data_IF_665843345599
#
_entry.id   IF_665843345599
#
_cell.length_a   1.000
_cell.length_b   1.000
_cell.length_c   1.000
_cell.angle_alpha   90.00
_cell.angle_beta   90.00
_cell.angle_gamma   90.00
#
_symmetry.space_group_name_H-M   'P 1'
#
loop_
_entity.id
_entity.type
_entity.pdbx_description
1 polymer ?
#
# COMPACT_ATOMS: atom_id res chain seq x y z
N UNK A 1 5.21 -14.97 23.03
CA UNK A 1 4.51 -14.97 21.83
C UNK A 1 3.00 -14.45 21.94
N UNK A 2 2.07 -14.07 22.97
CA UNK A 2 1.18 -13.10 22.61
C UNK A 2 1.37 -12.04 23.13
N UNK A 3 3.04 -11.75 24.11
CA UNK A 3 3.09 -10.43 24.65
C UNK A 3 3.83 -9.42 23.92
N UNK A 4 4.28 -9.83 22.34
CA UNK A 4 4.49 -9.21 21.35
C UNK A 4 3.77 -8.68 20.45
N UNK A 5 2.21 -9.43 20.70
CA UNK A 5 0.98 -8.95 19.60
C UNK A 5 0.88 -7.43 19.89
N UNK A 6 1.67 -6.22 19.13
CA UNK A 6 0.88 -5.09 18.61
C UNK A 6 0.01 -4.89 17.58
N UNK A 7 -1.08 -4.95 18.16
CA UNK A 7 -2.41 -4.66 17.27
C UNK A 7 -2.52 -4.33 16.26
N UNK A 8 -1.62 -3.03 15.93
CA UNK A 8 -1.88 -2.07 15.21
C UNK A 8 -0.17 -2.20 14.51
N UNK A 9 0.77 -3.09 14.47
CA UNK A 9 1.76 -3.38 13.53
C UNK A 9 1.44 -3.70 11.75
N UNK A 10 0.21 -3.77 11.66
CA UNK A 10 0.47 -4.16 10.22
C UNK A 10 -1.26 -3.86 9.95
N UNK A 11 -1.07 -2.66 8.35
CA UNK A 11 -2.09 -2.17 7.85
C UNK A 11 -2.33 -2.50 6.50
N UNK A 12 -3.08 -3.70 6.34
CA UNK A 12 -3.22 -3.91 5.25
C UNK A 12 -4.59 -3.17 4.04
N UNK A 13 -4.52 -3.09 2.76
CA UNK A 13 -5.27 -2.24 1.96
C UNK A 13 -5.66 -2.95 1.02
N UNK A 14 -6.84 -3.57 0.69
CA UNK A 14 -7.28 -4.06 -0.59
C UNK A 14 -7.99 -3.07 -1.50
N UNK A 15 -7.23 -2.41 -2.85
CA UNK A 15 -7.57 -2.33 -4.01
C UNK A 15 -7.88 -2.79 -5.30
N UNK A 16 -9.50 -2.59 -6.18
CA UNK A 16 -10.08 -3.24 -6.62
C UNK A 16 -10.05 -2.16 -7.90
N UNK A 17 -8.96 -2.19 -9.03
CA UNK A 17 -8.95 -1.34 -10.26
C UNK A 17 -9.75 -1.21 -10.96
N UNK A 18 -10.24 -2.16 -11.04
CA UNK A 18 -11.18 -3.10 -12.34
C UNK A 18 -12.61 -3.24 -11.80
N UNK A 19 -13.57 -3.17 -12.07
CA UNK A 19 -14.87 -3.66 -11.37
C UNK A 19 -16.19 -4.59 -12.20
N UNK A 20 -15.21 -4.84 -13.31
CA UNK A 20 -15.99 -5.68 -14.65
C UNK A 20 -15.58 -7.14 -14.06
N UNK A 21 -16.49 -7.75 -13.49
CA UNK A 21 -17.05 -9.06 -13.35
C UNK A 21 -17.12 -9.41 -11.45
N UNK A 22 -16.75 -8.60 -11.22
CA UNK A 22 -17.53 -7.95 -9.76
C UNK A 22 -19.02 -8.80 -8.97
N UNK A 23 -19.79 -9.19 -9.70
CA UNK A 23 -21.04 -9.78 -9.56
C UNK A 23 -21.06 -11.05 -9.66
N UNK A 24 -19.55 -11.77 -9.83
CA UNK A 24 -18.82 -13.34 -9.21
C UNK A 24 -18.38 -13.20 -7.87
N UNK A 25 -17.58 -11.98 -7.33
CA UNK A 25 -17.37 -12.29 -6.19
C UNK A 25 -18.23 -11.61 -4.83
N UNK A 26 -19.53 -11.43 -5.33
CA UNK A 26 -20.29 -11.38 -4.01
C UNK A 26 -20.95 -12.52 -3.55
N UNK A 27 -19.73 -13.92 -3.64
CA UNK A 27 -20.38 -14.99 -2.84
C UNK A 27 -20.07 -15.04 -1.49
N UNK A 28 -20.85 -15.23 -0.71
CA UNK A 28 -20.48 -15.57 0.34
C UNK A 28 -19.61 -16.05 1.18
N UNK A 29 -18.48 -16.68 0.12
CA UNK A 29 -17.27 -17.34 0.08
C UNK A 29 -15.80 -16.00 0.81
N UNK A 30 -16.29 -15.02 0.43
CA UNK A 30 -14.99 -14.02 0.65
C UNK A 30 -16.12 -12.69 1.26
N UNK A 31 -16.65 -12.58 2.17
CA UNK A 31 -17.47 -11.94 2.60
C UNK A 31 -16.24 -10.97 3.75
N UNK A 32 -15.76 -11.13 4.61
CA UNK A 32 -14.89 -10.72 5.17
C UNK A 32 -14.18 -9.44 4.45
N UNK A 33 -12.83 -10.44 2.97
CA UNK A 33 -12.32 -9.25 2.34
C UNK A 33 -13.31 -8.29 1.66
N UNK A 34 -14.21 -8.55 1.48
CA UNK A 34 -15.32 -7.51 0.70
C UNK A 34 -15.74 -6.63 1.24
N UNK A 35 -15.94 -6.93 2.86
CA UNK A 35 -16.01 -5.33 3.28
C UNK A 35 -14.98 -4.73 3.38
N UNK A 36 -13.49 -5.04 3.17
CA UNK A 36 -12.36 -4.40 3.22
C UNK A 36 -11.94 -3.75 2.01
N UNK A 37 -12.47 -4.08 0.74
CA UNK A 37 -12.04 -3.57 -0.73
C UNK A 37 -12.70 -2.08 -1.17
N UNK A 38 -11.37 -1.57 -1.44
CA UNK A 38 -11.36 -0.50 -1.89
C UNK A 38 -12.02 -0.30 -3.35
N UNK A 39 -12.24 0.09 -3.66
CA UNK A 39 -12.88 0.65 -5.52
C UNK A 39 -12.19 1.33 -5.83
N UNK A 40 -11.34 1.22 -7.37
CA UNK A 40 -10.41 1.86 -7.24
C UNK A 40 -9.17 1.53 -7.31
N UNK A 41 -8.13 2.76 -8.37
CA UNK A 41 -6.65 3.02 -8.14
C UNK A 41 -6.33 3.28 -6.71
N UNK A 42 -5.33 3.04 -6.39
CA UNK A 42 -4.62 3.52 -4.61
C UNK A 42 -4.39 5.17 -5.12
N UNK A 43 -4.38 6.03 -4.16
CA UNK A 43 -4.00 7.66 -4.24
C UNK A 43 -2.59 7.52 -3.89
N UNK A 44 -1.50 6.70 -4.60
CA UNK A 44 -0.60 6.90 -4.11
C UNK A 44 0.73 7.95 -3.71
N UNK A 45 -0.04 9.45 -3.70
CA UNK A 45 0.28 10.62 -3.98
C UNK A 45 0.22 11.22 -2.14
N UNK A 46 -0.78 10.88 -2.02
CA UNK A 46 -1.94 10.85 -1.31
C UNK A 46 -1.43 9.63 0.41
N UNK A 47 -1.38 8.62 -0.07
CA UNK A 47 -0.77 7.87 0.96
C UNK A 47 0.71 8.07 1.22
N UNK A 48 1.54 8.31 0.36
CA UNK A 48 3.00 9.01 0.86
C UNK A 48 2.98 10.38 1.65
N UNK A 49 1.88 10.82 1.40
CA UNK A 49 1.85 12.17 2.77
C UNK A 49 1.87 11.82 3.45
N UNK A 50 0.48 11.16 3.89
CA UNK A 50 -0.30 10.18 5.07
C UNK A 50 0.88 9.70 5.86
N UNK A 51 1.85 8.57 5.28
CA UNK A 51 2.69 8.13 5.64
C UNK A 51 3.95 8.96 6.40
N UNK A 52 4.26 9.74 5.71
CA UNK A 52 5.43 10.88 6.19
C UNK A 52 4.61 11.84 6.99
N UNK A 53 3.91 12.02 7.22
CA UNK A 53 3.37 12.75 8.11
C UNK A 53 3.77 12.15 9.55
N UNK A 54 2.62 10.68 9.27
CA UNK A 54 2.99 9.75 10.55
C UNK A 54 4.44 9.02 10.91
N UNK A 55 5.58 9.34 9.38
CA UNK A 55 6.79 8.71 10.16
C UNK A 55 8.16 10.09 9.93
N UNK A 56 7.62 11.27 10.48
CA UNK A 56 8.47 12.65 10.65
C UNK A 56 10.02 11.60 11.14
N UNK A 57 10.78 12.28 10.16
CA UNK A 57 12.48 12.24 10.24
C UNK A 57 12.88 11.17 10.50
N UNK A 58 11.85 9.87 9.76
CA UNK A 58 13.01 8.29 9.61
C UNK A 58 12.75 7.92 8.00
N UNK A 59 14.14 6.69 8.16
CA UNK A 59 13.54 6.42 6.97
C UNK A 59 12.67 5.57 6.33
N UNK A 60 11.50 5.26 5.20
CA UNK A 60 10.49 3.81 5.39
C UNK A 60 10.73 3.48 3.91
N UNK A 61 11.12 2.19 3.67
CA UNK A 61 11.24 1.44 3.01
C UNK A 61 9.84 1.12 2.31
N UNK A 62 10.44 1.57 0.93
CA UNK A 62 8.76 1.09 0.02
C UNK A 62 9.50 -0.39 -1.10
N UNK A 63 8.45 -1.41 -1.21
CA UNK A 63 8.74 -2.78 -1.50
C UNK A 63 7.83 -2.72 -2.57
N UNK A 64 8.27 -3.01 -3.81
CA UNK A 64 7.33 -3.68 -5.19
C UNK A 64 7.82 -4.92 -5.32
N UNK A 65 6.92 -5.52 -5.28
CA UNK A 65 6.87 -6.77 -6.80
C UNK A 65 5.36 -6.59 -7.21
N UNK A 66 5.74 -6.11 -8.47
CA UNK A 66 4.53 -6.14 -9.59
C UNK A 66 4.56 -5.64 -11.05
N UNK A 67 3.35 -5.02 -11.30
CA UNK A 67 3.80 -4.36 -13.40
C UNK A 67 4.40 -3.26 -13.15
N UNK A 68 5.23 -2.90 -14.20
CA UNK A 68 6.44 -1.95 -14.20
C UNK A 68 5.97 -1.13 -14.20
N UNK A 69 4.46 -0.68 -14.60
CA UNK A 69 4.48 0.70 -14.56
C UNK A 69 3.83 1.50 -13.12
N UNK A 70 3.48 0.36 -12.04
CA UNK A 70 3.23 0.61 -10.55
C UNK A 70 4.94 0.77 -9.71
N UNK A 71 5.64 -0.18 -10.50
CA UNK A 71 7.13 0.20 -10.16
C UNK A 71 7.70 1.25 -10.58
N UNK A 72 7.35 1.93 -11.69
CA UNK A 72 7.85 3.47 -11.98
C UNK A 72 7.33 4.47 -11.06
N UNK A 73 5.59 4.50 -11.33
CA UNK A 73 4.95 5.34 -10.12
C UNK A 73 6.06 5.53 -8.58
N UNK A 74 5.84 4.50 -8.25
CA UNK A 74 6.23 4.18 -6.79
C UNK A 74 7.75 4.45 -6.78
N UNK A 75 8.75 4.51 -7.50
CA UNK A 75 9.78 4.88 -7.65
C UNK A 75 10.02 6.01 -7.53
N UNK A 76 9.17 6.90 -8.27
CA UNK A 76 9.27 8.47 -8.38
C UNK A 76 8.66 9.03 -7.61
N UNK A 77 7.67 8.42 -6.91
CA UNK A 77 7.22 8.93 -5.09
C UNK A 77 8.24 8.71 -4.27
N UNK A 78 9.09 7.65 -4.29
CA UNK A 78 9.71 7.41 -3.07
C UNK A 78 11.07 8.57 -3.26
N UNK A 79 11.54 8.83 -4.49
CA UNK A 79 12.52 10.18 -4.61
C UNK A 79 12.23 11.64 -4.36
N UNK A 80 10.55 11.65 -4.41
CA UNK A 80 9.83 12.73 -4.14
C UNK A 80 10.71 13.79 -2.80
N UNK A 81 10.88 14.84 -2.34
CA UNK A 81 11.08 15.38 -1.18
C UNK A 81 10.08 15.74 -0.28
N UNK A 82 9.89 14.90 1.18
CA UNK A 82 8.30 15.48 1.94
C UNK A 82 9.45 16.50 2.68
N UNK A 83 8.46 17.31 3.02
CA UNK A 83 8.21 18.26 4.05
C UNK A 83 8.24 18.11 5.70
N UNK A 84 8.42 16.35 5.66
CA UNK A 84 8.37 15.95 7.11
C UNK A 84 9.50 15.52 7.54
N UNK A 85 10.85 15.41 6.94
CA UNK A 85 11.80 15.12 7.01
C UNK A 85 12.13 13.38 6.65
N UNK A 86 11.02 12.77 6.57
CA UNK A 86 10.63 11.32 5.97
C UNK A 86 11.67 11.21 4.64
N UNK A 87 12.45 10.47 4.52
CA UNK A 87 13.00 10.07 3.46
C UNK A 87 12.16 8.30 3.28
N UNK A 88 12.28 7.93 1.49
CA UNK A 88 11.78 6.93 1.20
C UNK A 88 12.37 5.83 0.42
N UNK A 89 12.95 4.88 0.84
CA UNK A 89 14.11 4.08 0.32
C UNK A 89 12.99 3.34 -1.10
N UNK A 90 13.19 3.21 -2.21
CA UNK A 90 12.34 2.16 -2.78
C UNK A 90 13.36 1.23 -3.26
N UNK A 91 12.80 -0.28 -3.16
CA UNK A 91 13.20 -1.41 -3.08
C UNK A 91 12.36 -2.53 -4.37
N UNK A 92 12.82 -2.55 -5.20
CA UNK A 92 12.60 -3.10 -6.46
C UNK A 92 12.54 -4.80 -6.22
N UNK A 93 11.46 -5.51 -6.29
CA UNK A 93 11.50 -7.01 -5.90
C UNK A 93 10.82 -8.21 -6.81
N UNK A 94 11.39 -9.06 -6.62
CA UNK A 94 11.02 -10.43 -7.35
C UNK A 94 11.28 -11.16 -6.77
N UNK A 95 10.05 -12.21 -6.44
CA UNK A 95 9.79 -12.95 -5.36
C UNK A 95 9.09 -14.18 -6.28
N UNK A 96 10.22 -15.53 -6.60
CA UNK A 96 9.67 -16.55 -7.76
C UNK A 96 9.40 -17.50 -6.71
#
# INVERSE_FOLDING_TARGET
>A
LWQENRPDYLNIQLYLSRTDGIQNLNGEKYQALNSRLIIGKPRLKLLFREIAKCNRQKCVGVFCCGPNELSKELHKLSNTTSSHGTTFEYNKESFS
#
